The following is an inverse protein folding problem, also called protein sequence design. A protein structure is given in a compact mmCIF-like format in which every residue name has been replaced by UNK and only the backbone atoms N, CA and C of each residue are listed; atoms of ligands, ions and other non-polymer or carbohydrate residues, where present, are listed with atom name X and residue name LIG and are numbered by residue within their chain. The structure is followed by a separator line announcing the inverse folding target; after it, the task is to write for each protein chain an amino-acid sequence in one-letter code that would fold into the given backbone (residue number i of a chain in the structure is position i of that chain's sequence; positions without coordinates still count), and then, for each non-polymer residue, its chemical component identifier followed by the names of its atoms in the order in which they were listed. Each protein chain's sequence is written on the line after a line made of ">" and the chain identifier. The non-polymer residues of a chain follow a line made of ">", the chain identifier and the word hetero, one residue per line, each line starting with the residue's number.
data_IF_830054001503
#
_entry.id   IF_830054001503
#
_cell.length_a   1.000
_cell.length_b   1.000
_cell.length_c   1.000
_cell.angle_alpha   90.00
_cell.angle_beta   90.00
_cell.angle_gamma   90.00
#
_symmetry.space_group_name_H-M   'P 1'
#
loop_
_entity.id
_entity.type
_entity.pdbx_description
1 polymer ?
#
# COMPACT_ATOMS: atom_id res chain seq x y z
N UNK A 1 0.00 -12.03 2.52
CA UNK A 1 0.60 -10.94 3.11
C UNK A 1 -0.81 -10.50 3.55
N UNK A 2 -1.26 -9.88 4.50
CA UNK A 2 -2.65 -9.09 4.86
C UNK A 2 -2.81 -7.96 3.67
N UNK A 3 -3.85 -7.21 3.43
CA UNK A 3 -4.19 -6.45 2.11
C UNK A 3 -3.73 -5.03 2.99
N UNK A 4 -3.87 -4.94 4.02
CA UNK A 4 -3.35 -3.45 4.56
C UNK A 4 -1.96 -3.18 5.06
N UNK A 5 -1.65 -4.44 4.83
CA UNK A 5 0.04 -4.93 5.17
C UNK A 5 0.71 -4.18 3.50
N UNK A 6 0.18 -4.90 2.62
CA UNK A 6 0.46 -4.63 1.08
C UNK A 6 0.32 -3.29 0.85
N UNK A 7 -0.90 -2.90 0.65
CA UNK A 7 -1.07 -1.16 0.76
C UNK A 7 0.26 -0.50 1.02
N UNK A 8 -0.11 -0.38 2.85
CA UNK A 8 1.36 0.29 3.51
C UNK A 8 2.71 -0.14 2.69
N UNK A 9 2.99 -1.35 2.41
CA UNK A 9 4.01 -1.56 2.24
C UNK A 9 4.48 -0.64 0.56
N UNK A 10 3.52 -0.91 -0.35
CA UNK A 10 3.46 -0.46 -1.72
C UNK A 10 3.47 1.30 -1.41
N UNK A 11 2.62 1.93 -0.73
CA UNK A 11 2.78 3.30 -0.30
C UNK A 11 4.33 3.65 0.45
N UNK A 12 4.73 3.19 1.25
CA UNK A 12 5.86 2.77 1.78
C UNK A 12 7.18 2.82 1.15
N UNK A 13 7.40 2.16 -0.55
CA UNK A 13 7.96 2.34 -1.23
C UNK A 13 8.05 2.84 -2.34
N UNK A 14 7.14 4.05 -2.16
CA UNK A 14 7.07 5.15 -3.26
C UNK A 14 7.23 6.53 -2.53
N UNK A 15 6.97 6.36 -1.42
CA UNK A 15 7.70 7.42 -0.36
C UNK A 15 8.96 7.44 -0.61
N UNK A 16 9.87 6.36 -0.44
CA UNK A 16 11.45 6.04 -0.29
C UNK A 16 11.85 6.53 -1.89
N UNK A 17 11.52 6.30 -2.72
CA UNK A 17 10.77 6.29 -3.82
C UNK A 17 11.44 7.24 -4.27
N UNK A 18 10.92 8.51 -3.50
CA UNK A 18 10.87 10.50 -3.76
C UNK A 18 11.99 10.76 -4.21
N UNK A 19 12.95 10.44 -3.82
CA UNK A 19 14.33 10.93 -3.96
C UNK A 19 15.28 10.57 -5.00
N UNK A 20 14.64 9.19 -5.83
CA UNK A 20 15.12 8.97 -6.78
C UNK A 20 14.11 8.70 -8.49
N UNK A 21 14.55 9.01 -9.40
CA UNK A 21 14.29 9.76 -9.90
C UNK A 21 13.28 8.30 -11.15
N UNK A 22 13.32 7.25 -10.75
CA UNK A 22 13.22 5.79 -11.09
C UNK A 22 12.75 5.03 -10.43
N UNK A 23 11.20 4.34 -10.37
CA UNK A 23 10.84 3.26 -9.11
C UNK A 23 10.41 2.03 -10.28
N UNK A 24 10.88 1.22 -9.93
CA UNK A 24 10.94 -0.13 -9.91
C UNK A 24 9.46 -0.96 -9.37
N UNK A 25 8.34 -1.09 -10.19
CA UNK A 25 7.13 -1.59 -9.28
C UNK A 25 7.66 -2.82 -9.14
N UNK A 26 8.28 -3.59 -9.79
CA UNK A 26 8.50 -4.82 -9.59
C UNK A 26 8.57 -5.29 -7.99
N UNK A 27 9.64 -3.77 -7.51
CA UNK A 27 10.25 -4.01 -6.29
C UNK A 27 8.58 -4.22 -5.15
N UNK A 28 7.81 -3.92 -5.74
CA UNK A 28 6.30 -4.44 -4.20
C UNK A 28 5.12 -4.54 -5.66
N UNK A 29 5.76 -5.85 -6.13
CA UNK A 29 5.20 -6.17 -7.45
C UNK A 29 4.44 -7.52 -6.62
N UNK A 30 3.65 -8.55 -7.51
CA UNK A 30 2.96 -9.78 -7.02
C UNK A 30 3.95 -10.36 -6.15
N UNK A 31 5.00 -11.00 -6.62
CA UNK A 31 6.08 -11.98 -6.00
C UNK A 31 6.41 -11.36 -4.99
N UNK A 32 6.98 -10.25 -4.86
CA UNK A 32 7.67 -9.45 -3.75
C UNK A 32 6.89 -9.11 -2.64
N UNK A 33 5.24 -9.56 -2.43
CA UNK A 33 4.23 -9.47 -1.87
C UNK A 33 3.47 -10.65 -1.33
N UNK A 34 4.11 -11.72 -2.13
CA UNK A 34 3.59 -13.11 -1.49
C UNK A 34 2.06 -13.07 -2.11
N UNK A 35 1.35 -12.47 -3.64
CA UNK A 35 -0.10 -12.64 -3.32
C UNK A 35 0.36 -12.77 -5.15
N UNK A 36 -1.15 -13.30 -5.26
CA UNK A 36 -1.36 -13.75 -7.08
C UNK A 36 -0.88 -11.71 -7.76
N UNK A 37 -1.13 -11.79 -8.95
CA UNK A 37 -1.00 -10.83 -10.24
C UNK A 37 -2.50 -10.18 -10.09
N UNK A 38 -3.35 -10.95 -10.05
CA UNK A 38 -4.96 -10.55 -9.53
C UNK A 38 -5.40 -9.72 -8.35
N UNK A 39 -4.86 -10.09 -7.50
CA UNK A 39 -4.56 -9.59 -6.19
C UNK A 39 -3.84 -8.32 -6.40
N UNK A 40 -2.81 -8.44 -6.42
CA UNK A 40 -1.99 -7.61 -6.31
C UNK A 40 -2.22 -5.77 -7.82
N UNK A 41 -2.53 -6.38 -8.69
CA UNK A 41 -3.46 -5.84 -9.38
C UNK A 41 -5.08 -4.97 -8.75
N UNK A 42 -6.03 -5.85 -7.71
CA UNK A 42 -6.53 -5.08 -6.95
C UNK A 42 -6.13 -3.92 -6.11
N UNK A 43 -4.98 -4.26 -5.87
CA UNK A 43 -4.51 -3.49 -4.92
C UNK A 43 -4.20 -1.90 -5.43
N UNK A 44 -3.83 -2.01 -6.46
CA UNK A 44 -3.25 -1.09 -7.39
C UNK A 44 -4.65 -0.29 -7.99
N UNK A 45 -5.09 -0.61 -8.34
CA UNK A 45 -6.69 0.00 -8.72
C UNK A 45 -7.40 0.49 -7.41
N UNK A 46 -7.26 0.20 -6.30
CA UNK A 46 -8.06 0.28 -5.12
C UNK A 46 -7.35 1.81 -4.67
N UNK A 47 -5.98 1.77 -4.48
CA UNK A 47 -5.16 3.15 -4.19
C UNK A 47 -5.03 3.94 -5.03
N UNK A 48 -5.48 3.83 -6.38
CA UNK A 48 -5.99 5.00 -7.73
C UNK A 48 -6.83 5.71 -7.71
N UNK A 49 -7.97 4.96 -7.27
CA UNK A 49 -9.03 5.08 -7.17
C UNK A 49 -9.42 6.15 -5.47
N UNK A 50 -8.60 5.64 -4.68
CA UNK A 50 -9.25 6.21 -3.58
C UNK A 50 -7.91 7.39 -4.02
N UNK A 51 -6.93 7.99 -4.63
CA UNK A 51 -6.25 8.91 -4.70
C UNK A 51 -5.24 8.23 -3.89
N UNK A 52 -4.94 7.37 -3.85
CA UNK A 52 -3.15 7.24 -2.75
C UNK A 52 -2.35 7.66 -3.66
N UNK A 53 -2.07 7.23 -4.90
CA UNK A 53 -1.60 6.62 -5.94
C UNK A 53 -1.94 7.31 -7.21
N UNK A 54 -0.90 7.95 -7.90
CA UNK A 54 -1.26 8.29 -9.17
C UNK A 54 -0.12 8.14 -10.25
N UNK A 55 -0.41 8.29 -12.10
CA UNK A 55 0.25 7.90 -12.61
C UNK A 55 0.29 6.47 -13.23
N UNK A 56 -0.88 5.83 -13.08
CA UNK A 56 -1.22 4.16 -13.54
C UNK A 56 -1.92 4.06 -14.23
N UNK A 57 -1.89 3.58 -15.47
CA UNK A 57 -3.00 3.16 -16.42
C UNK A 57 -3.34 1.92 -16.09
N UNK A 58 -4.76 1.80 -16.23
CA UNK A 58 -5.21 0.50 -15.87
C UNK A 58 -6.45 0.04 -16.80
N UNK A 59 -6.36 -1.04 -17.82
CA UNK A 59 -6.75 -1.45 -18.94
C UNK A 59 -7.52 -2.93 -18.08
N UNK A 60 -9.03 -3.02 -18.67
CA UNK A 60 -9.20 -4.60 -18.76
C UNK A 60 -9.27 -5.12 -20.20
N UNK A 61 -8.83 -6.42 -20.49
CA UNK A 61 -8.98 -7.43 -21.48
C UNK A 61 -10.07 -7.78 -21.63
N UNK A 62 -10.63 -8.12 -22.81
CA UNK A 62 -11.49 -9.01 -22.68
C UNK A 62 -12.32 -10.05 -22.03
N UNK A 63 -10.80 -10.66 -21.59
CA UNK A 63 -11.26 -11.99 -21.14
C UNK A 63 -11.36 -11.63 -19.43
N UNK A 64 -11.11 -10.12 -18.98
CA UNK A 64 -11.78 -9.40 -17.51
C UNK A 64 -10.33 -9.21 -16.62
N UNK A 65 -8.91 -9.91 -17.06
CA UNK A 65 -8.14 -9.64 -16.75
C UNK A 65 -7.31 -8.23 -16.69
N UNK A 66 -7.14 -7.60 -15.67
CA UNK A 66 -6.35 -5.98 -15.12
C UNK A 66 -5.32 -5.90 -15.51
N UNK A 67 -4.97 -5.12 -16.76
CA UNK A 67 -3.64 -4.99 -16.96
C UNK A 67 -2.96 -3.52 -16.21
N UNK A 68 -1.96 -3.67 -15.89
CA UNK A 68 -1.82 -2.55 -14.75
C UNK A 68 -0.40 -2.35 -16.07
N UNK A 69 -0.05 -1.07 -16.32
CA UNK A 69 1.03 -0.03 -15.85
C UNK A 69 0.83 1.04 -15.23
N UNK A 70 2.48 0.76 -14.59
CA UNK A 70 2.59 1.92 -13.70
C UNK A 70 3.92 2.14 -13.34
N UNK A 71 4.80 2.60 -14.88
CA UNK A 71 6.00 2.92 -15.33
C UNK A 71 6.15 4.39 -14.81
N UNK A 72 4.84 5.39 -14.10
CA UNK A 72 5.26 6.61 -13.42
C UNK A 72 4.42 6.94 -12.53
N UNK A 73 4.25 5.78 -11.78
CA UNK A 73 3.73 5.52 -10.42
C UNK A 73 3.97 6.92 -9.50
N UNK A 74 3.35 7.27 -8.97
CA UNK A 74 3.44 8.28 -7.92
C UNK A 74 2.45 8.24 -6.73
N UNK A 75 3.30 8.16 -5.37
CA UNK A 75 2.90 8.96 -4.13
C UNK A 75 2.20 10.18 -4.63
N UNK A 76 0.75 10.36 -3.43
CA UNK A 76 -0.31 11.68 -3.29
C UNK A 76 0.07 12.28 -1.84
N UNK A 77 0.06 13.47 -2.07
CA UNK A 77 -0.57 13.97 -0.28
C UNK A 77 -1.44 12.65 0.73
N UNK A 78 -2.75 12.31 -0.17
CA UNK A 78 -3.35 11.56 0.51
C UNK A 78 -2.71 9.85 0.87
N UNK A 79 -1.99 9.55 0.04
CA UNK A 79 -1.07 8.56 -0.05
C UNK A 79 -0.22 8.71 1.65
N UNK A 80 0.49 9.89 1.70
CA UNK A 80 1.11 10.05 2.47
C UNK A 80 0.62 10.84 3.93
N UNK A 81 -0.52 10.71 3.84
CA UNK A 81 -1.50 11.16 4.94
C UNK A 81 -1.92 9.76 5.21
N UNK A 82 -2.05 8.48 4.28
CA UNK A 82 -2.11 7.48 5.36
C UNK A 82 -1.14 6.48 5.26
N UNK A 83 0.37 6.94 5.13
CA UNK A 83 1.29 7.08 5.87
C UNK A 83 1.06 6.85 7.44
N UNK A 84 1.19 8.28 7.83
CA UNK A 84 0.68 8.81 8.86
C UNK A 84 -0.47 8.33 9.68
N UNK A 85 -1.45 8.55 9.12
CA UNK A 85 -2.44 8.02 9.73
C UNK A 85 -3.21 6.81 9.78
N UNK A 86 -2.87 5.99 8.76
CA UNK A 86 -2.82 4.53 8.61
C UNK A 86 -0.80 3.59 9.62
N UNK A 87 -1.02 4.79 10.22
CA UNK A 87 -1.04 4.21 12.30
C UNK A 87 -1.89 3.36 12.69
N UNK A 88 -2.46 2.30 11.90
CA UNK A 88 -3.11 0.85 12.19
C UNK A 88 -1.79 0.54 13.05
N UNK A 89 -0.76 0.70 13.11
CA UNK A 89 0.07 0.69 13.88
C UNK A 89 0.26 1.66 15.57
N UNK A 90 -0.04 2.67 15.59
CA UNK A 90 -0.26 3.54 16.55
C UNK A 90 -1.47 3.37 17.12
N UNK A 91 -2.53 2.78 16.26
CA UNK A 91 -3.80 2.42 17.22
C UNK A 91 -3.83 0.91 18.08
N UNK A 92 -2.89 -0.22 17.03
CA UNK A 92 -3.11 -1.10 17.95
C UNK A 92 -1.81 -1.12 19.08
N UNK A 93 -1.11 -0.51 18.81
CA UNK A 93 0.23 0.40 20.08
C UNK A 93 -0.61 0.58 20.85
N UNK A 94 -1.46 1.68 20.44
CA UNK A 94 -2.42 2.79 21.88
C UNK A 94 -3.18 1.18 22.66
N UNK A 95 -3.88 0.42 22.38
CA UNK A 95 -4.70 -0.48 22.46
C UNK A 95 -4.01 -1.54 23.29
N UNK A 96 -2.82 -1.84 22.90
CA UNK A 96 -1.96 -2.55 23.83
C UNK A 96 -1.50 -2.22 25.24
N UNK A 97 -0.91 -1.11 24.61
CA UNK A 97 -0.68 -0.24 26.22
C UNK A 97 -1.69 -0.23 27.09
N UNK A 98 -2.99 0.52 26.61
CA UNK A 98 -4.64 0.44 27.42
C UNK A 98 -4.61 -0.78 28.20
N UNK A 99 -4.34 -2.00 27.71
CA UNK A 99 -4.76 -3.67 28.22
C UNK A 99 -3.65 -3.58 29.38
N UNK A 100 -2.57 -3.31 29.34
CA UNK A 100 -1.75 -3.81 30.03
C UNK A 100 -1.11 -2.49 31.56
N UNK A 101 -1.86 -1.40 31.24
CA UNK A 101 -2.24 -0.12 32.35
C UNK A 101 -2.93 -0.72 33.26
N UNK A 102 -4.05 -1.12 32.55
CA UNK A 102 -5.67 -1.86 33.72
C UNK A 102 -4.79 -3.39 34.56
N UNK A 103 -3.85 -3.75 34.55
CA UNK A 103 -3.38 -4.69 35.10
C UNK A 103 -1.78 -4.28 35.82
N UNK A 104 -1.84 -3.20 36.55
CA UNK A 104 -0.96 -3.08 37.63
C UNK A 104 -0.80 -4.47 38.23
N UNK A 105 0.88 -4.99 38.73
CA UNK A 105 1.00 -6.20 38.91
C UNK A 105 0.60 -6.64 40.83
N UNK A 106 -0.54 -7.96 40.02
CA UNK A 106 -0.29 -8.54 41.13
C UNK A 106 0.35 -10.20 41.24
#
# INVERSE_FOLDING_TARGET
>A
MDNFKAVYKILSALEKAMDYPEFDINDVGSEALGVSEERWARYIEMMVDVGYIKGVSIKRDITGATRINASDVRITLKGLEYLQENSMMKKVYNAVKGIKDITPGL
#
